data_IF_826960180204
#
_entry.id   IF_826960180204
#
_cell.length_a   1.000
_cell.length_b   1.000
_cell.length_c   1.000
_cell.angle_alpha   90.00
_cell.angle_beta   90.00
_cell.angle_gamma   90.00
#
_symmetry.space_group_name_H-M   'P 1'
#
loop_
_entity.id
_entity.type
_entity.pdbx_description
1 polymer ?
#
# COMPACT_ATOMS: atom_id res chain seq x y z
N UNK A 1 4.27 15.26 65.75
CA UNK A 1 5.58 15.68 64.82
C UNK A 1 5.49 15.17 63.40
N UNK A 2 5.38 16.37 62.44
CA UNK A 2 4.98 16.28 61.27
C UNK A 2 6.50 15.61 60.83
N UNK A 3 6.73 14.42 60.29
CA UNK A 3 7.94 14.26 59.70
C UNK A 3 7.78 14.84 58.19
N UNK A 4 8.64 15.93 58.07
CA UNK A 4 8.49 16.71 56.47
C UNK A 4 9.57 15.78 55.78
N UNK A 5 9.54 14.69 55.20
CA UNK A 5 10.22 13.76 53.69
C UNK A 5 10.22 15.25 53.25
N UNK A 6 11.85 15.94 52.69
CA UNK A 6 12.24 16.62 51.60
C UNK A 6 11.48 15.65 50.32
N UNK A 7 10.82 16.81 49.81
CA UNK A 7 10.39 16.37 48.28
C UNK A 7 11.33 16.11 47.43
N UNK A 8 11.26 14.60 46.92
CA UNK A 8 12.22 13.94 46.10
C UNK A 8 12.46 14.99 44.79
N UNK A 9 13.55 15.64 44.67
CA UNK A 9 13.84 16.65 43.76
C UNK A 9 14.36 15.84 42.81
N UNK A 10 13.15 15.87 41.49
CA UNK A 10 13.24 15.84 39.97
C UNK A 10 13.96 16.31 38.92
N UNK A 11 15.00 17.00 39.74
CA UNK A 11 16.23 17.03 38.98
C UNK A 11 17.30 16.97 38.43
N UNK A 12 17.79 16.64 37.24
CA UNK A 12 18.70 16.12 36.93
C UNK A 12 19.44 16.75 36.05
N UNK A 13 20.72 17.21 36.05
CA UNK A 13 21.72 18.32 35.29
C UNK A 13 23.06 17.76 35.32
N UNK A 14 23.36 16.43 35.37
CA UNK A 14 24.51 15.89 35.51
C UNK A 14 24.89 15.32 33.48
N UNK A 15 23.30 14.78 33.07
CA UNK A 15 23.10 14.26 31.88
C UNK A 15 22.49 15.16 30.58
N UNK A 16 22.81 15.02 29.28
CA UNK A 16 21.70 15.75 28.24
C UNK A 16 20.71 14.93 28.18
N UNK A 17 19.54 15.22 27.62
CA UNK A 17 18.90 16.19 27.91
C UNK A 17 18.59 16.50 29.00
N UNK A 18 18.43 17.65 29.76
CA UNK A 18 18.28 18.06 31.20
C UNK A 18 16.81 17.84 31.72
N UNK A 19 17.06 17.51 32.77
CA UNK A 19 16.03 17.53 33.78
C UNK A 19 15.22 18.40 34.92
N UNK A 20 14.75 19.54 35.00
CA UNK A 20 14.32 20.06 35.70
C UNK A 20 12.68 20.44 36.00
N UNK A 21 12.58 20.51 37.20
CA UNK A 21 11.33 19.96 37.46
C UNK A 21 10.27 19.45 37.37
N UNK A 22 10.96 17.55 37.14
CA UNK A 22 10.44 16.48 36.26
C UNK A 22 9.92 17.00 35.19
N UNK A 23 10.51 17.92 34.25
CA UNK A 23 10.26 17.94 32.80
C UNK A 23 12.04 17.89 32.27
N UNK A 24 11.62 17.33 31.14
CA UNK A 24 13.00 16.80 30.00
C UNK A 24 12.68 17.93 28.91
N UNK A 25 14.17 18.73 29.05
CA UNK A 25 14.34 19.87 28.14
C UNK A 25 15.45 19.33 27.19
N UNK A 26 14.70 19.28 25.60
CA UNK A 26 15.66 19.04 25.13
C UNK A 26 16.25 19.74 24.23
N UNK A 27 16.78 19.97 23.48
CA UNK A 27 17.67 20.83 22.54
C UNK A 27 16.64 20.29 21.30
N UNK A 28 17.20 21.38 20.31
CA UNK A 28 17.20 20.83 18.95
C UNK A 28 17.90 19.81 18.19
N UNK A 29 19.14 19.71 18.74
CA UNK A 29 19.66 19.31 18.39
C UNK A 29 19.37 17.21 18.61
N UNK A 30 18.71 17.15 19.86
CA UNK A 30 18.52 16.03 20.70
C UNK A 30 17.26 15.24 20.12
N UNK A 31 16.40 16.36 18.99
CA UNK A 31 14.98 16.40 17.98
C UNK A 31 15.12 15.67 16.85
N UNK A 32 16.35 16.19 16.56
CA UNK A 32 16.98 15.91 15.22
C UNK A 32 17.62 14.65 15.11
N UNK A 33 18.17 14.05 15.98
CA UNK A 33 19.02 13.02 15.85
C UNK A 33 18.10 11.81 15.91
N UNK A 34 16.93 12.43 16.88
CA UNK A 34 15.83 11.39 17.16
C UNK A 34 15.33 10.99 15.76
N UNK A 35 14.60 12.27 14.73
CA UNK A 35 14.32 12.00 13.99
C UNK A 35 15.13 11.55 12.15
N UNK A 36 16.42 11.87 12.18
CA UNK A 36 17.32 11.37 11.09
C UNK A 36 16.60 10.10 10.42
N UNK A 37 17.05 9.27 11.52
CA UNK A 37 16.76 7.60 11.03
C UNK A 37 15.63 7.47 10.45
N UNK A 38 14.74 8.03 10.84
CA UNK A 38 12.95 7.54 10.27
C UNK A 38 13.11 8.81 9.25
N UNK A 39 13.65 9.61 8.76
CA UNK A 39 13.60 10.48 7.67
C UNK A 39 14.75 9.86 6.70
N UNK A 40 15.46 9.28 6.84
CA UNK A 40 16.83 8.32 5.86
C UNK A 40 15.61 7.23 5.59
N UNK A 41 14.87 6.38 6.43
CA UNK A 41 14.12 5.41 5.76
C UNK A 41 12.68 6.06 4.91
N UNK A 42 12.44 7.02 5.19
CA UNK A 42 11.51 7.83 4.27
C UNK A 42 12.10 7.99 3.19
N UNK A 43 13.39 8.43 2.85
CA UNK A 43 14.06 8.93 1.34
C UNK A 43 14.21 7.73 0.78
N UNK A 44 14.85 6.41 1.35
CA UNK A 44 14.92 5.41 1.14
C UNK A 44 13.61 4.74 0.35
N UNK A 45 12.22 5.21 1.29
CA UNK A 45 10.82 4.58 0.37
C UNK A 45 10.72 5.15 -0.70
N UNK A 46 10.90 6.83 -0.62
CA UNK A 46 10.88 7.53 -1.96
C UNK A 46 11.48 6.91 -2.96
N UNK A 47 12.44 6.55 -3.26
CA UNK A 47 13.59 6.43 -3.48
C UNK A 47 13.28 4.81 -4.44
N UNK A 48 12.84 4.42 -3.63
CA UNK A 48 12.29 2.61 -4.12
C UNK A 48 11.04 2.75 -4.68
N UNK A 49 10.29 4.12 -4.68
CA UNK A 49 9.03 3.60 -5.76
C UNK A 49 9.12 4.63 -6.79
N UNK A 50 10.13 5.90 -6.92
CA UNK A 50 10.86 6.32 -7.92
C UNK A 50 11.81 5.37 -9.36
N UNK A 51 12.79 4.88 -8.27
CA UNK A 51 12.88 3.55 -9.28
C UNK A 51 12.13 2.26 -10.06
N UNK A 52 11.16 2.66 -9.08
CA UNK A 52 9.81 1.56 -9.80
C UNK A 52 9.05 2.16 -10.85
N UNK A 53 8.98 3.69 -10.60
CA UNK A 53 7.88 4.23 -11.78
C UNK A 53 9.27 4.51 -12.98
N UNK A 54 10.06 4.70 -12.58
CA UNK A 54 11.38 4.32 -14.07
C UNK A 54 11.49 2.94 -14.76
N UNK A 55 11.46 1.65 -13.79
CA UNK A 55 11.33 0.92 -14.71
C UNK A 55 9.54 0.77 -15.75
N UNK A 56 8.67 0.77 -15.02
CA UNK A 56 8.00 1.33 -15.93
C UNK A 56 7.74 2.24 -16.62
N UNK A 57 8.75 2.97 -17.32
CA UNK A 57 8.82 4.55 -18.27
C UNK A 57 8.00 5.30 -17.92
N UNK A 58 7.60 5.83 -16.39
CA UNK A 58 6.86 6.73 -15.49
C UNK A 58 7.46 7.74 -15.29
N UNK A 59 7.62 8.77 -14.88
CA UNK A 59 8.24 9.65 -14.37
C UNK A 59 7.72 10.49 -12.96
N UNK A 60 8.07 10.63 -12.06
CA UNK A 60 7.82 11.09 -10.89
C UNK A 60 7.77 12.40 -10.82
N UNK A 61 6.57 13.28 -10.73
CA UNK A 61 6.31 14.61 -10.59
C UNK A 61 6.37 15.34 -9.28
N UNK A 62 5.52 14.77 -8.18
CA UNK A 62 5.30 15.62 -7.19
C UNK A 62 5.33 14.52 -6.44
N UNK A 63 5.16 14.85 -4.75
CA UNK A 63 5.27 14.14 -3.31
C UNK A 63 4.85 15.10 -2.76
N UNK A 64 3.34 14.01 -2.37
CA UNK A 64 2.57 14.74 -1.70
C UNK A 64 2.22 14.67 -0.67
N UNK A 65 2.48 15.22 0.98
CA UNK A 65 2.44 15.10 2.13
C UNK A 65 1.14 14.88 2.91
N UNK A 66 0.94 14.03 3.18
CA UNK A 66 -0.11 13.30 4.06
C UNK A 66 -0.21 12.89 5.71
N UNK A 67 -1.00 12.77 6.29
CA UNK A 67 -1.31 12.08 7.71
C UNK A 67 -0.24 13.24 8.31
N UNK A 68 -0.65 12.31 10.13
CA UNK A 68 0.35 13.22 11.22
C UNK A 68 1.57 14.02 10.82
N UNK A 69 2.80 12.54 10.49
CA UNK A 69 3.82 13.70 10.42
C UNK A 69 4.35 14.04 8.82
N UNK A 70 3.23 13.93 8.05
CA UNK A 70 3.16 14.65 6.64
C UNK A 70 2.89 16.08 6.77
N UNK A 71 2.40 16.35 7.85
CA UNK A 71 2.34 17.64 8.52
C UNK A 71 3.52 18.34 9.14
N UNK A 72 4.60 17.71 9.00
CA UNK A 72 5.78 18.17 9.73
C UNK A 72 6.37 19.24 8.86
N UNK A 73 6.71 20.45 9.25
CA UNK A 73 7.50 21.35 8.55
C UNK A 73 9.05 21.01 7.94
N UNK A 74 9.64 20.02 9.25
CA UNK A 74 11.15 19.78 8.82
C UNK A 74 11.08 18.53 8.07
N UNK A 75 10.01 17.10 8.02
CA UNK A 75 10.11 16.52 6.94
C UNK A 75 10.26 17.44 5.48
N UNK A 76 9.15 18.00 5.66
CA UNK A 76 8.59 19.19 4.31
C UNK A 76 10.08 19.79 3.77
N UNK A 77 10.69 20.56 4.42
CA UNK A 77 12.45 21.26 4.24
C UNK A 77 12.76 20.24 3.58
N UNK A 78 12.90 18.96 4.64
CA UNK A 78 14.35 17.93 4.33
C UNK A 78 14.18 17.30 2.75
N UNK A 79 12.91 16.62 2.61
CA UNK A 79 12.41 16.44 1.48
C UNK A 79 12.29 17.29 0.56
N UNK A 80 12.33 18.70 0.52
CA UNK A 80 12.58 19.14 -0.63
C UNK A 80 13.92 19.60 -0.86
N UNK A 81 14.82 19.67 0.02
CA UNK A 81 15.96 19.71 -0.36
C UNK A 81 16.63 18.81 -0.78
N UNK A 82 16.00 17.22 -0.75
CA UNK A 82 16.77 15.62 -2.02
C UNK A 82 16.17 15.97 -2.75
N UNK A 83 15.10 16.43 -3.31
CA UNK A 83 14.03 16.10 -4.44
C UNK A 83 14.04 17.27 -5.05
N UNK A 84 14.24 18.76 -4.72
CA UNK A 84 13.98 20.08 -5.73
C UNK A 84 14.71 19.73 -6.57
N UNK A 85 16.14 19.26 -6.97
CA UNK A 85 17.00 19.04 -8.01
C UNK A 85 16.57 17.65 -9.12
N UNK A 86 15.86 17.11 -8.76
CA UNK A 86 15.25 16.26 -9.58
C UNK A 86 13.90 16.93 -9.95
N UNK A 87 13.41 17.58 -10.25
CA UNK A 87 12.33 18.49 -10.80
C UNK A 87 11.15 18.09 -10.17
N UNK A 88 11.60 17.37 -9.06
CA UNK A 88 10.10 16.57 -8.15
C UNK A 88 9.53 17.62 -7.02
N UNK A 89 8.57 18.14 -7.35
CA UNK A 89 7.31 19.20 -6.65
C UNK A 89 7.56 18.70 -5.17
N UNK A 90 7.71 19.07 -4.03
CA UNK A 90 7.25 18.48 -2.44
C UNK A 90 6.02 19.24 -2.16
N UNK A 91 4.88 19.12 -1.97
CA UNK A 91 3.48 19.30 -1.99
C UNK A 91 3.26 18.85 -0.62
N UNK A 92 2.94 19.90 0.80
CA UNK A 92 2.46 19.72 1.90
C UNK A 92 1.04 20.79 1.97
N UNK A 93 -0.18 20.42 2.14
CA UNK A 93 -1.60 20.75 2.64
C UNK A 93 -1.31 21.87 3.89
N UNK A 94 -1.75 22.99 3.93
CA UNK A 94 -1.78 23.93 4.77
C UNK A 94 -2.79 23.58 5.92
N UNK A 95 -2.55 23.50 7.28
CA UNK A 95 -2.95 23.55 8.47
C UNK A 95 -4.01 21.81 9.09
N UNK A 96 -4.77 21.72 9.18
CA UNK A 96 -5.60 20.31 9.31
C UNK A 96 -5.55 19.55 8.26
N UNK A 97 -5.21 19.95 6.83
CA UNK A 97 -5.12 18.98 5.64
C UNK A 97 -4.53 18.06 5.75
N UNK A 98 -3.37 17.93 5.93
CA UNK A 98 -2.62 16.85 5.91
C UNK A 98 -3.35 15.30 6.77
N UNK A 99 -3.54 15.67 7.97
CA UNK A 99 -4.09 14.59 8.26
C UNK A 99 -5.81 14.37 7.93
N UNK A 100 -6.60 15.15 7.37
CA UNK A 100 -7.86 14.63 6.71
C UNK A 100 -7.84 14.44 5.16
N UNK A 101 -6.96 14.92 4.60
CA UNK A 101 -6.56 14.59 3.51
C UNK A 101 -7.00 13.24 2.93
N UNK A 102 -7.25 11.92 3.16
CA UNK A 102 -7.23 10.91 2.73
C UNK A 102 -9.06 10.73 2.92
N UNK A 103 -9.45 11.27 4.45
CA UNK A 103 -10.77 11.45 4.24
C UNK A 103 -11.52 12.23 3.16
N UNK A 104 -10.95 13.21 3.13
CA UNK A 104 -11.52 14.29 1.82
C UNK A 104 -11.51 13.43 0.59
N UNK A 105 -10.54 12.81 0.33
CA UNK A 105 -10.35 12.32 -0.43
C UNK A 105 -11.42 11.33 -1.26
N UNK A 106 -11.63 10.10 -0.01
CA UNK A 106 -12.65 9.22 0.40
C UNK A 106 -14.17 10.37 -0.11
N UNK A 107 -14.31 11.12 0.32
CA UNK A 107 -15.55 11.46 0.44
C UNK A 107 -15.98 11.83 -1.15
N UNK A 108 -14.92 12.76 -1.91
CA UNK A 108 -14.78 13.37 -2.69
C UNK A 108 -14.94 12.79 -3.75
N UNK A 109 -14.25 11.47 -4.03
CA UNK A 109 -15.01 9.93 -4.71
C UNK A 109 -16.00 9.48 -4.41
N UNK A 110 -16.66 9.50 -3.50
CA UNK A 110 -18.06 9.01 -3.18
C UNK A 110 -19.09 9.70 -3.71
N UNK A 111 -18.97 10.98 -4.02
CA UNK A 111 -20.09 12.26 -4.13
C UNK A 111 -19.89 11.95 -6.09
N UNK A 112 -18.39 11.86 -6.46
CA UNK A 112 -18.27 11.75 -7.69
C UNK A 112 -18.54 9.86 -8.33
N UNK A 113 -18.56 8.92 -7.56
CA UNK A 113 -18.90 7.75 -8.23
C UNK A 113 -20.82 7.48 -8.35
N UNK A 114 -21.15 8.06 -7.26
CA UNK A 114 -22.75 8.19 -6.59
C UNK A 114 -23.88 9.23 -7.20
N UNK A 115 -22.66 10.45 -7.89
CA UNK A 115 -23.80 11.29 -8.69
C UNK A 115 -23.95 10.57 -10.08
N UNK A 116 -25.04 9.97 -10.59
CA UNK A 116 -25.86 9.96 -11.52
C UNK A 116 -26.82 8.61 -12.01
N UNK A 117 -27.69 8.40 -11.33
CA UNK A 117 -28.90 7.59 -11.71
C UNK A 117 -30.01 8.06 -12.62
N UNK A 118 -29.63 9.83 -12.76
CA UNK A 118 -30.74 10.42 -13.60
C UNK A 118 -29.91 10.90 -14.63
N UNK A 119 -28.42 10.89 -15.04
CA UNK A 119 -28.06 11.45 -16.33
C UNK A 119 -28.09 12.99 -16.03
N UNK A 120 -28.00 13.43 -15.21
CA UNK A 120 -27.97 15.36 -15.44
C UNK A 120 -27.42 16.01 -14.60
N UNK A 121 -26.23 15.62 -14.53
CA UNK A 121 -24.86 16.61 -14.40
C UNK A 121 -23.84 16.31 -14.93
N UNK A 122 -23.69 16.47 -16.15
CA UNK A 122 -22.20 16.18 -17.06
C UNK A 122 -21.20 17.07 -17.52
N UNK A 123 -20.94 17.86 -16.53
CA UNK A 123 -20.72 19.63 -16.55
C UNK A 123 -18.88 18.78 -16.28
N UNK A 124 -18.77 18.68 -15.33
CA UNK A 124 -16.89 18.30 -15.19
C UNK A 124 -17.24 16.20 -13.42
N UNK A 125 -16.73 15.72 -14.34
CA UNK A 125 -16.43 14.44 -13.39
C UNK A 125 -14.41 14.52 -14.04
N UNK A 126 -14.28 15.80 -12.76
CA UNK A 126 -12.56 16.05 -13.06
C UNK A 126 -11.58 14.68 -12.63
N UNK A 127 -11.96 13.51 -11.87
CA UNK A 127 -10.88 12.51 -11.51
C UNK A 127 -11.62 11.00 -11.20
N UNK A 128 -11.34 10.53 -12.46
CA UNK A 128 -11.98 9.11 -12.81
C UNK A 128 -11.18 8.58 -12.33
N UNK A 129 -10.97 7.23 -11.70
CA UNK A 129 -9.96 5.89 -11.95
C UNK A 129 -9.63 5.23 -13.17
N UNK A 130 -9.63 5.18 -14.08
CA UNK A 130 -9.59 4.48 -15.54
C UNK A 130 -8.90 3.11 -15.27
N UNK A 131 -7.56 2.77 -14.67
CA UNK A 131 -7.09 1.64 -14.25
C UNK A 131 -6.66 1.76 -12.80
N UNK A 132 -6.20 0.28 -12.66
CA UNK A 132 -6.15 0.37 -11.06
C UNK A 132 -4.55 -1.11 -11.62
N UNK A 133 -3.63 -1.12 -10.96
CA UNK A 133 -2.66 -2.34 -10.60
C UNK A 133 -3.15 -3.06 -9.56
N UNK A 134 -2.95 -4.63 -10.10
CA UNK A 134 -3.50 -5.53 -9.42
C UNK A 134 -2.36 -5.34 -7.83
N UNK A 135 -2.38 -5.63 -7.12
CA UNK A 135 -1.63 -6.15 -5.79
C UNK A 135 -1.06 -7.49 -5.46
N UNK A 136 -1.90 -8.37 -6.16
CA UNK A 136 -1.96 -9.60 -6.08
C UNK A 136 -2.13 -10.56 -7.45
N UNK A 137 -1.55 -11.79 -7.28
CA UNK A 137 -2.05 -12.60 -8.70
C UNK A 137 -3.15 -13.49 -8.04
N UNK A 138 -4.11 -13.45 -8.91
CA UNK A 138 -5.56 -13.86 -8.99
C UNK A 138 -5.52 -14.94 -10.17
N UNK A 139 -5.68 -16.74 -9.88
CA UNK A 139 -5.73 -17.13 -10.09
C UNK A 139 -6.65 -18.50 -9.78
N UNK A 140 -7.04 -19.23 -10.89
CA UNK A 140 -7.76 -20.64 -10.08
C UNK A 140 -6.63 -21.84 -10.90
N UNK A 141 -7.07 -22.88 -9.89
CA UNK A 141 -6.41 -23.95 -9.74
C UNK A 141 -7.21 -25.10 -10.76
N UNK A 142 -6.80 -26.10 -11.78
CA UNK A 142 -7.24 -26.64 -12.55
C UNK A 142 -6.73 -27.92 -12.86
N UNK A 143 -7.33 -29.00 -13.54
CA UNK A 143 -6.72 -29.94 -14.08
C UNK A 143 -6.43 -30.04 -15.37
N UNK A 144 -5.47 -30.46 -16.36
CA UNK A 144 -4.96 -30.24 -17.42
C UNK A 144 -4.43 -32.32 -17.86
N UNK A 145 -4.32 -32.35 -18.89
CA UNK A 145 -3.95 -33.32 -19.74
C UNK A 145 -2.50 -33.43 -19.11
N UNK A 146 -1.68 -34.94 -18.64
CA UNK A 146 -0.60 -34.76 -18.01
C UNK A 146 0.52 -34.76 -19.09
N UNK A 147 0.96 -33.82 -19.69
CA UNK A 147 2.47 -33.05 -20.23
C UNK A 147 3.87 -33.75 -19.62
N UNK A 148 4.73 -35.26 -19.98
CA UNK A 148 5.62 -35.06 -19.46
C UNK A 148 7.07 -34.52 -20.02
N UNK A 149 7.68 -33.75 -19.04
CA UNK A 149 8.21 -32.55 -19.22
C UNK A 149 8.26 -31.33 -18.81
N UNK A 150 6.96 -30.86 -19.00
CA UNK A 150 5.97 -29.89 -18.38
C UNK A 150 5.25 -29.94 -16.82
N UNK A 151 4.73 -30.93 -16.54
CA UNK A 151 4.14 -31.03 -15.09
C UNK A 151 5.06 -31.83 -14.47
N UNK A 152 4.88 -31.75 -12.55
CA UNK A 152 6.11 -32.50 -12.06
C UNK A 152 5.45 -34.01 -11.93
N UNK A 153 6.04 -34.96 -12.08
CA UNK A 153 5.64 -36.24 -11.35
C UNK A 153 4.72 -36.77 -10.68
N UNK A 154 4.67 -35.89 -9.73
CA UNK A 154 4.25 -35.99 -8.35
C UNK A 154 2.41 -35.29 -8.27
N UNK A 155 2.54 -34.56 -9.43
CA UNK A 155 1.18 -33.77 -9.46
C UNK A 155 0.47 -34.82 -10.98
N UNK A 156 0.66 -35.97 -10.96
CA UNK A 156 0.13 -36.32 -12.06
C UNK A 156 -0.99 -37.69 -11.29
N UNK A 157 -1.88 -37.48 -11.69
CA UNK A 157 -3.28 -38.77 -11.45
C UNK A 157 -3.72 -39.22 -12.09
N UNK A 158 -4.74 -40.24 -12.30
CA UNK A 158 -5.90 -41.03 -12.84
C UNK A 158 -6.69 -40.41 -13.25
N UNK A 159 -7.16 -39.53 -14.15
CA UNK A 159 -8.91 -39.18 -13.81
C UNK A 159 -9.79 -40.39 -14.45
N UNK A 160 -10.51 -40.93 -13.75
CA UNK A 160 -11.56 -41.80 -14.23
C UNK A 160 -12.65 -41.12 -14.94
N UNK A 161 -13.22 -39.96 -15.08
CA UNK A 161 -14.36 -39.63 -15.10
C UNK A 161 -13.46 -39.33 -17.43
N UNK A 162 -12.10 -38.95 -17.43
CA UNK A 162 -11.71 -38.71 -18.74
C UNK A 162 -10.93 -39.65 -19.11
N UNK A 163 -10.39 -40.49 -18.39
CA UNK A 163 -9.66 -41.74 -18.73
C UNK A 163 -8.84 -41.90 -19.19
N UNK A 164 -7.65 -41.05 -18.90
CA UNK A 164 -6.88 -40.03 -19.01
C UNK A 164 -5.89 -39.99 -18.19
N UNK A 165 -4.12 -39.73 -17.54
CA UNK A 165 -3.43 -39.25 -16.89
C UNK A 165 -3.32 -37.42 -16.71
N UNK A 166 -4.09 -36.85 -16.23
CA UNK A 166 -3.51 -35.39 -15.25
C UNK A 166 -3.00 -34.80 -14.66
N UNK A 167 -2.48 -33.46 -14.65
CA UNK A 167 -2.09 -33.10 -13.85
C UNK A 167 -3.26 -32.20 -13.48
N UNK A 168 -2.85 -32.67 -11.71
CA UNK A 168 -3.13 -31.59 -10.63
C UNK A 168 -2.10 -30.49 -9.96
N UNK A 169 -3.25 -29.24 -9.43
CA UNK A 169 -2.24 -28.31 -8.93
C UNK A 169 -1.62 -27.45 -9.97
N UNK A 170 -2.42 -27.53 -11.04
CA UNK A 170 -1.73 -26.38 -11.98
C UNK A 170 -2.98 -25.36 -11.98
N UNK A 171 -2.04 -23.73 -12.16
CA UNK A 171 -2.49 -22.72 -11.70
C UNK A 171 -2.73 -21.83 -12.89
N UNK A 172 -3.57 -21.43 -13.43
CA UNK A 172 -4.11 -20.28 -14.12
C UNK A 172 -4.20 -18.71 -13.56
N UNK A 173 -3.45 -18.31 -14.15
CA UNK A 173 -3.42 -16.98 -13.31
C UNK A 173 -4.28 -16.09 -14.47
N UNK A 174 -5.18 -15.57 -13.84
CA UNK A 174 -6.42 -14.21 -14.50
C UNK A 174 -5.53 -12.77 -14.61
N UNK A 175 -4.94 -12.76 -13.56
CA UNK A 175 -4.42 -11.56 -12.93
C UNK A 175 -3.21 -11.72 -12.32
N UNK A 176 -1.64 -10.98 -13.37
CA UNK A 176 -0.61 -11.21 -12.33
C UNK A 176 -0.69 -10.10 -11.27
N UNK A 177 0.49 -9.75 -10.00
CA UNK A 177 0.71 -8.72 -9.65
C UNK A 177 1.59 -7.90 -10.07
N UNK A 178 1.01 -6.55 -10.71
CA UNK A 178 1.62 -5.68 -11.17
C UNK A 178 0.52 -5.79 -12.78
N UNK A 179 -0.14 -6.63 -12.78
CA UNK A 179 -0.69 -5.82 -14.18
C UNK A 179 -1.60 -4.78 -14.11
N UNK A 180 -1.66 -3.81 -15.01
CA UNK A 180 -3.07 -2.80 -15.30
C UNK A 180 -4.05 -3.20 -15.49
N UNK A 181 -5.33 -2.91 -14.50
CA UNK A 181 -6.52 -3.28 -14.69
C UNK A 181 -7.15 -2.22 -14.88
N UNK A 182 -7.64 -1.65 -16.50
CA UNK A 182 -8.85 -0.88 -16.75
C UNK A 182 -10.12 -1.09 -16.48
N UNK A 183 -10.75 -0.83 -15.85
CA UNK A 183 -12.46 -0.43 -15.67
C UNK A 183 -13.44 -0.72 -16.39
N UNK A 184 -12.69 -0.66 -17.72
CA UNK A 184 -13.99 -0.72 -18.97
C UNK A 184 -14.22 -2.33 -18.99
N UNK A 185 -12.96 -3.23 -18.63
CA UNK A 185 -12.65 -4.43 -20.20
C UNK A 185 -12.76 -5.50 -19.01
N UNK A 186 -13.92 -6.70 -19.20
CA UNK A 186 -13.86 -7.97 -18.66
C UNK A 186 -13.02 -8.68 -18.52
N UNK A 187 -12.01 -9.91 -17.80
CA UNK A 187 -11.34 -10.82 -17.79
C UNK A 187 -11.75 -11.91 -17.28
N UNK A 188 -12.29 -12.75 -19.12
CA UNK A 188 -12.89 -13.83 -18.84
C UNK A 188 -11.68 -15.03 -19.45
N UNK A 189 -11.98 -16.40 -19.19
CA UNK A 189 -11.53 -17.46 -18.97
C UNK A 189 -12.56 -18.44 -18.93
N UNK A 190 -12.61 -19.50 -20.27
CA UNK A 190 -13.65 -20.29 -19.96
C UNK A 190 -12.86 -21.39 -19.55
N UNK A 191 -13.64 -21.93 -18.26
CA UNK A 191 -13.78 -23.03 -17.52
C UNK A 191 -14.78 -24.16 -17.64
N UNK A 192 -14.04 -25.43 -17.25
CA UNK A 192 -15.16 -26.45 -17.68
C UNK A 192 -15.12 -26.88 -16.23
N UNK A 193 -16.16 -27.15 -14.95
CA UNK A 193 -16.46 -27.39 -13.79
C UNK A 193 -17.26 -28.59 -13.83
N UNK A 194 -16.19 -29.58 -13.36
CA UNK A 194 -16.57 -31.09 -13.12
C UNK A 194 -17.00 -30.99 -11.65
N UNK A 195 -18.71 -31.39 -11.42
CA UNK A 195 -19.29 -31.36 -10.27
C UNK A 195 -19.09 -33.20 -9.67
N UNK A 196 -18.16 -32.93 -9.14
CA UNK A 196 -17.63 -34.82 -8.06
C UNK A 196 -19.09 -35.17 -7.45
N UNK A 197 -20.33 -36.19 -8.98
CA UNK A 197 -21.22 -36.56 -7.43
C UNK A 197 -20.49 -37.30 -6.34
N UNK A 198 -20.03 -37.48 -5.13
CA UNK A 198 -19.73 -37.90 -4.31
C UNK A 198 -21.06 -38.86 -4.08
N UNK A 199 -20.99 -40.24 -4.17
CA UNK A 199 -22.35 -40.88 -3.84
C UNK A 199 -21.88 -41.05 -2.37
N UNK A 200 -23.73 -40.59 -2.26
CA UNK A 200 -24.61 -41.31 -0.73
C UNK A 200 -24.53 -42.51 -0.73
N UNK A 201 -23.90 -43.43 -0.49
CA UNK A 201 -23.42 -44.88 -0.25
C UNK A 201 -24.64 -45.12 0.89
N UNK A 202 -25.69 -45.21 0.57
CA UNK A 202 -27.08 -45.50 1.38
C UNK A 202 -26.49 -47.13 1.43
N UNK A 203 -26.32 -47.37 2.44
CA UNK A 203 -26.35 -49.19 3.21
C UNK A 203 -26.79 -49.27 4.24
#
# INVERSE_FOLDING_TARGET
>A
MFSNKPKQRFDDTTKEPFIKRGKIHFKEADIKETFTMVFDDIVALINSQIEKAEDHHLQVTGIILVGGLGGSPYLYSHLQEIFSDDGIDVLQPNGMKPRTAICQGAVCKAFMDGGDENGQNLAHKPITVTSTISRAHYGVMYHTPFEEGKHLKKDRFWDEDQGEYRADNQMEWYLKKGDCISKSEKLSHPFTAFTIRTGMDDS
#
